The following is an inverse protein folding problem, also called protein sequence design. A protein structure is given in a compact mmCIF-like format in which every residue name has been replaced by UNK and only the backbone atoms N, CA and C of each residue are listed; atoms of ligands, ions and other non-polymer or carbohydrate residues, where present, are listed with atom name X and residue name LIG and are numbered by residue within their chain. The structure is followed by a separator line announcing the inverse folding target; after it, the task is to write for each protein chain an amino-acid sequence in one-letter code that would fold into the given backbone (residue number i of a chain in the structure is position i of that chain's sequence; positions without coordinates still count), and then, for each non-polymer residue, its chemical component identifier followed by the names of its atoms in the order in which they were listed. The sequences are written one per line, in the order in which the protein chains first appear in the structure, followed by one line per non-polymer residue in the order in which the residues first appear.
data_IF_507675343913
#
_entry.id   IF_507675343913
#
_cell.length_a   1.000
_cell.length_b   1.000
_cell.length_c   1.000
_cell.angle_alpha   90.00
_cell.angle_beta   90.00
_cell.angle_gamma   90.00
#
_symmetry.space_group_name_H-M   'P 1'
#
loop_
_entity.id
_entity.type
_entity.pdbx_description
1 polymer ?
#
# COMPACT_ATOMS: atom_id res chain seq x y z
N UNK A 1 -1.58 2.82 -10.69
CA UNK A 1 -0.83 3.74 -10.01
C UNK A 1 -2.30 5.24 -9.64
N UNK A 2 -3.41 4.51 -9.43
CA UNK A 2 -4.55 5.81 -9.34
C UNK A 2 -4.20 6.06 -7.67
N UNK A 3 -3.40 5.06 -6.85
CA UNK A 3 -3.57 5.92 -5.31
C UNK A 3 -2.29 6.80 -5.39
N UNK A 4 -1.55 6.94 -5.99
CA UNK A 4 -0.67 8.58 -6.01
C UNK A 4 -1.06 9.28 -6.50
N UNK A 5 -2.31 9.54 -7.93
CA UNK A 5 -2.56 10.51 -8.37
C UNK A 5 -3.51 11.38 -7.14
N UNK A 6 -2.84 12.76 -7.31
CA UNK A 6 -3.86 14.05 -6.48
C UNK A 6 -5.24 14.00 -7.00
N UNK A 7 -5.47 13.45 -8.16
CA UNK A 7 -7.18 14.23 -8.66
C UNK A 7 -7.63 12.76 -7.92
N UNK A 8 -7.11 11.55 -7.96
CA UNK A 8 -7.86 10.43 -7.21
C UNK A 8 -7.72 10.23 -6.31
N UNK A 9 -6.59 9.81 -5.85
CA UNK A 9 -6.09 9.43 -4.67
C UNK A 9 -5.96 10.54 -3.54
N UNK A 10 -5.97 11.63 -4.00
CA UNK A 10 -5.70 12.43 -3.21
C UNK A 10 -7.09 13.37 -3.12
N UNK A 11 -8.16 13.11 -3.47
CA UNK A 11 -9.93 13.01 -3.54
C UNK A 11 -10.36 12.40 -2.44
N UNK A 12 -9.94 10.94 -2.25
CA UNK A 12 -10.71 9.89 -1.56
C UNK A 12 -9.60 9.89 0.51
N UNK A 13 -10.73 10.42 0.81
CA UNK A 13 -10.31 10.83 2.48
C UNK A 13 -11.02 9.01 3.48
N UNK A 14 -9.97 8.66 4.15
CA UNK A 14 -9.97 7.09 4.63
C UNK A 14 -10.42 7.76 6.15
N UNK A 15 -10.91 6.72 6.79
CA UNK A 15 -11.66 6.70 8.05
C UNK A 15 -10.74 6.18 8.73
N UNK A 16 -10.66 6.98 10.03
CA UNK A 16 -9.86 6.39 10.93
C UNK A 16 -9.63 4.82 11.56
N UNK A 17 -8.42 4.32 11.97
CA UNK A 17 -8.40 2.79 11.97
C UNK A 17 -9.33 2.22 13.38
N UNK A 18 -9.54 3.02 14.19
CA UNK A 18 -9.71 3.42 15.40
C UNK A 18 -11.02 3.90 15.90
N UNK A 19 -12.04 3.81 16.53
CA UNK A 19 -13.07 4.64 17.50
C UNK A 19 -12.80 5.81 17.90
N UNK A 20 -11.43 5.60 18.85
CA UNK A 20 -11.09 7.05 19.23
C UNK A 20 -10.52 7.85 18.16
N UNK A 21 -10.62 9.36 18.55
CA UNK A 21 -10.49 10.78 17.69
C UNK A 21 -9.23 10.52 16.91
N UNK A 22 -8.94 10.03 15.88
CA UNK A 22 -8.20 10.03 15.17
C UNK A 22 -8.03 10.77 14.09
N UNK A 23 -6.94 11.68 13.43
CA UNK A 23 -7.10 12.10 12.27
C UNK A 23 -7.37 11.47 10.79
N UNK A 24 -8.37 12.00 10.26
CA UNK A 24 -8.70 11.93 8.54
C UNK A 24 -7.33 11.76 7.95
N UNK A 25 -7.28 10.47 7.09
CA UNK A 25 -5.46 10.42 6.52
C UNK A 25 -6.25 10.50 4.86
N UNK A 26 -5.35 11.34 4.18
CA UNK A 26 -5.84 10.89 2.42
C UNK A 26 -5.13 9.50 1.86
N UNK A 27 -5.36 8.98 1.24
CA UNK A 27 -5.34 8.04 0.71
C UNK A 27 -4.07 7.72 -0.48
N UNK A 28 -3.87 8.89 -0.72
CA UNK A 28 -2.34 9.40 -1.26
C UNK A 28 -1.26 9.08 -0.31
N UNK A 29 -1.43 9.67 1.17
CA UNK A 29 -0.37 9.45 1.56
C UNK A 29 0.62 7.68 1.60
N UNK A 30 -0.19 6.72 1.53
CA UNK A 30 -0.03 5.52 1.59
C UNK A 30 0.41 4.61 0.23
N UNK A 31 0.83 5.77 -0.71
CA UNK A 31 1.17 5.63 -2.18
C UNK A 31 2.48 4.83 -2.06
N UNK A 32 3.37 5.28 -1.63
CA UNK A 32 4.50 4.84 -0.96
C UNK A 32 4.68 3.58 -0.61
N UNK A 33 4.10 2.93 0.47
CA UNK A 33 3.71 1.89 1.03
C UNK A 33 2.83 0.73 0.32
N UNK A 34 1.57 1.13 -0.55
CA UNK A 34 1.11 0.83 -1.77
C UNK A 34 1.93 0.24 -2.85
N UNK A 35 3.07 0.94 -3.58
CA UNK A 35 3.86 0.76 -4.46
C UNK A 35 4.69 -0.54 -3.98
N UNK A 36 5.46 -0.34 -3.21
CA UNK A 36 6.17 -0.79 -1.89
C UNK A 36 5.54 -3.14 -1.89
N UNK A 37 4.36 -3.24 -1.21
CA UNK A 37 3.62 -3.72 -0.83
C UNK A 37 3.24 -4.24 -2.59
N UNK A 38 3.29 -3.59 -3.76
CA UNK A 38 2.86 -4.27 -5.15
C UNK A 38 4.10 -4.57 -5.66
N UNK A 39 5.09 -4.44 -5.15
CA UNK A 39 6.59 -5.05 -5.65
C UNK A 39 7.10 -6.21 -4.63
N UNK A 40 6.78 -5.97 -3.41
CA UNK A 40 6.64 -7.45 -2.42
C UNK A 40 5.69 -8.23 -3.06
N UNK A 41 4.53 -8.06 -2.88
CA UNK A 41 4.05 -9.14 -3.37
C UNK A 41 3.80 -10.12 -4.92
N UNK A 42 4.36 -9.49 -5.99
CA UNK A 42 4.52 -9.71 -6.95
C UNK A 42 5.90 -10.65 -7.23
N UNK A 43 6.72 -9.84 -7.60
CA UNK A 43 8.15 -10.22 -7.51
C UNK A 43 8.90 -11.04 -6.90
N UNK A 44 8.95 -10.24 -5.71
CA UNK A 44 9.64 -10.54 -4.50
C UNK A 44 9.47 -11.80 -3.78
N UNK A 45 8.01 -12.21 -3.52
CA UNK A 45 7.65 -13.51 -3.47
C UNK A 45 8.01 -14.48 -4.09
N UNK A 46 7.96 -14.41 -5.35
CA UNK A 46 8.23 -15.60 -6.60
C UNK A 46 9.58 -15.82 -5.97
N UNK A 47 10.98 -14.90 -5.80
CA UNK A 47 12.15 -15.14 -5.90
C UNK A 47 11.83 -16.00 -4.29
N UNK A 48 11.39 -15.59 -3.08
CA UNK A 48 11.63 -16.13 -1.89
C UNK A 48 10.73 -16.98 -1.87
N UNK A 49 10.09 -17.42 -2.83
CA UNK A 49 9.43 -18.96 -3.20
C UNK A 49 10.33 -19.88 -3.43
N UNK A 50 10.99 -19.60 -4.56
CA UNK A 50 12.45 -20.35 -5.02
C UNK A 50 13.49 -20.81 -4.55
N UNK A 51 13.60 -19.53 -3.61
CA UNK A 51 15.20 -19.98 -2.59
C UNK A 51 14.74 -20.89 -1.43
N UNK A 52 13.68 -20.56 -0.63
CA UNK A 52 12.74 -21.66 0.05
C UNK A 52 12.46 -23.29 -0.11
N UNK A 53 12.12 -23.38 -2.01
CA UNK A 53 11.97 -24.76 -2.64
C UNK A 53 13.12 -25.54 -3.23
N UNK A 54 14.16 -24.48 -3.01
CA UNK A 54 15.85 -24.85 -3.49
C UNK A 54 16.60 -25.54 -2.32
N UNK A 55 16.44 -24.77 -0.79
CA UNK A 55 16.43 -25.31 0.49
C UNK A 55 16.23 -26.92 1.15
#
# INVERSE_FOLDING_TARGET
TEICDPEIGGQMIMCPLCDQVRDYWRLNSTCLASKFSHLFDNESTVFFAIFMGIW
#
